data_IF_465756438603
#
_entry.id   IF_465756438603
#
_cell.length_a   1.000
_cell.length_b   1.000
_cell.length_c   1.000
_cell.angle_alpha   90.00
_cell.angle_beta   90.00
_cell.angle_gamma   90.00
#
_symmetry.space_group_name_H-M   'P 1'
#
loop_
_entity.id
_entity.type
_entity.pdbx_description
1 polymer ?
#
# COMPACT_ATOMS: atom_id res chain seq x y z
N UNK A 1 11.51 20.54 48.86
CA UNK A 1 12.91 19.87 48.08
C UNK A 1 12.20 20.11 46.71
N UNK A 2 12.63 20.89 45.57
CA UNK A 2 12.62 21.05 44.66
C UNK A 2 13.10 19.81 43.80
N UNK A 3 12.70 19.32 42.94
CA UNK A 3 13.02 18.40 41.45
C UNK A 3 13.51 19.34 40.44
N UNK A 4 14.51 19.53 40.39
CA UNK A 4 15.56 19.74 39.54
C UNK A 4 14.91 19.26 38.13
N UNK A 5 13.95 19.29 37.29
CA UNK A 5 13.95 18.48 36.33
C UNK A 5 14.89 19.01 35.30
N UNK A 6 16.17 18.11 35.00
CA UNK A 6 17.13 18.92 33.95
C UNK A 6 16.27 19.01 33.43
N UNK A 7 16.97 20.16 32.49
CA UNK A 7 16.63 20.85 31.19
C UNK A 7 16.61 19.90 30.18
N UNK A 8 15.41 19.66 29.46
CA UNK A 8 14.90 18.79 28.54
C UNK A 8 15.97 19.29 27.42
N UNK A 9 16.97 18.51 26.84
CA UNK A 9 17.64 19.11 25.41
C UNK A 9 17.17 18.97 24.47
N UNK A 10 17.49 19.45 23.17
CA UNK A 10 16.83 19.46 21.79
C UNK A 10 17.53 18.04 21.25
N UNK A 11 18.60 17.50 21.61
CA UNK A 11 18.71 15.96 21.30
C UNK A 11 17.61 14.81 21.82
N UNK A 12 16.89 15.43 23.19
CA UNK A 12 16.03 14.63 23.64
C UNK A 12 14.91 14.76 23.09
N UNK A 13 14.35 15.43 22.86
CA UNK A 13 12.89 16.35 22.58
C UNK A 13 13.06 15.63 20.16
N UNK A 14 14.00 15.71 19.71
CA UNK A 14 14.34 14.60 18.83
C UNK A 14 13.93 13.26 18.78
N UNK A 15 15.17 12.58 19.54
CA UNK A 15 14.95 11.28 19.46
C UNK A 15 13.29 10.62 20.28
N UNK A 16 12.47 11.63 21.05
CA UNK A 16 10.91 11.04 21.07
C UNK A 16 10.22 11.10 20.43
N UNK A 17 10.26 12.28 19.53
CA UNK A 17 10.03 12.63 18.25
C UNK A 17 10.06 11.60 17.02
N UNK A 18 11.05 11.27 16.80
CA UNK A 18 11.64 10.30 15.87
C UNK A 18 11.10 8.82 16.55
N UNK A 19 11.05 8.48 17.74
CA UNK A 19 10.54 7.00 18.06
C UNK A 19 8.49 6.94 18.17
N UNK A 20 8.29 8.49 18.35
CA UNK A 20 7.05 8.45 17.84
C UNK A 20 6.23 8.46 16.71
N UNK A 21 7.14 9.18 15.45
CA UNK A 21 6.58 9.47 14.35
C UNK A 21 6.85 7.54 13.78
N UNK A 22 7.63 6.69 13.94
CA UNK A 22 8.30 5.69 13.80
C UNK A 22 6.86 4.51 14.26
N UNK A 23 6.26 5.06 15.64
CA UNK A 23 5.41 4.19 16.29
C UNK A 23 4.06 4.63 15.20
N UNK A 24 3.57 5.33 14.90
CA UNK A 24 2.75 6.30 14.18
C UNK A 24 2.88 5.75 12.98
N UNK A 25 4.37 5.22 11.87
CA UNK A 25 4.37 4.91 11.21
C UNK A 25 3.91 3.22 10.91
N UNK A 26 4.06 2.49 12.17
CA UNK A 26 4.25 1.20 12.13
C UNK A 26 2.50 0.99 12.35
N UNK A 27 1.75 1.71 13.35
CA UNK A 27 0.62 1.85 13.52
C UNK A 27 -0.04 2.02 12.07
N UNK A 28 -0.06 2.89 11.04
CA UNK A 28 -1.00 3.37 9.64
C UNK A 28 -0.76 2.39 8.98
N UNK A 29 0.71 1.29 9.11
CA UNK A 29 0.79 0.68 8.14
C UNK A 29 0.03 -0.85 8.59
N UNK A 30 0.17 -0.80 9.24
CA UNK A 30 -0.94 -2.00 10.38
C UNK A 30 -2.10 -1.56 9.99
N UNK A 31 -2.74 -0.86 10.21
CA UNK A 31 -4.19 -0.35 9.87
C UNK A 31 -4.59 -0.40 8.51
N UNK A 32 -3.48 0.01 7.22
CA UNK A 32 -3.64 -0.12 6.12
C UNK A 32 -3.85 -1.54 5.58
N UNK A 33 -2.73 -2.50 5.90
CA UNK A 33 -2.61 -4.10 5.61
C UNK A 33 -4.00 -4.63 6.32
N UNK A 34 -4.25 -4.34 7.42
CA UNK A 34 -5.67 -4.53 7.83
C UNK A 34 -6.49 -4.40 7.41
N UNK A 35 -6.60 -3.40 7.06
CA UNK A 35 -7.86 -2.98 5.93
C UNK A 35 -8.09 -3.49 5.03
N UNK A 36 -6.93 -4.13 3.81
CA UNK A 36 -7.16 -4.28 2.77
C UNK A 36 -6.95 -5.90 2.86
N UNK A 37 -6.74 -6.69 3.63
CA UNK A 37 -7.11 -8.04 4.68
C UNK A 37 -8.51 -8.40 4.52
N UNK A 38 -9.45 -7.02 5.16
CA UNK A 38 -10.76 -7.58 5.41
C UNK A 38 -11.28 -7.49 3.93
N UNK A 39 -11.10 -6.30 2.89
CA UNK A 39 -11.36 -6.57 1.38
C UNK A 39 -11.33 -7.90 1.04
N UNK A 40 -10.08 -8.18 0.72
CA UNK A 40 -9.37 -9.65 0.28
C UNK A 40 -10.36 -10.51 0.67
N UNK A 41 -10.58 -11.03 2.10
CA UNK A 41 -11.48 -11.95 2.53
C UNK A 41 -13.08 -11.76 2.00
N UNK A 42 -13.28 -10.65 2.39
CA UNK A 42 -14.53 -10.39 1.66
C UNK A 42 -14.77 -10.76 0.32
N UNK A 43 -13.85 -10.64 -0.83
CA UNK A 43 -14.06 -10.83 -2.01
C UNK A 43 -13.83 -12.14 -2.15
N UNK A 44 -12.83 -12.77 -1.49
CA UNK A 44 -12.85 -14.40 -1.57
C UNK A 44 -14.08 -15.18 -1.55
N UNK A 45 -14.86 -14.77 -0.34
CA UNK A 45 -15.88 -15.60 0.11
C UNK A 45 -17.32 -15.33 -0.22
N UNK A 46 -17.64 -14.28 -1.21
CA UNK A 46 -18.72 -13.62 -1.73
C UNK A 46 -18.56 -13.53 -2.95
N UNK A 47 -17.63 -13.67 -3.86
CA UNK A 47 -17.18 -14.08 -5.00
C UNK A 47 -16.19 -15.29 -6.05
N UNK A 48 -16.55 -15.33 -7.26
CA UNK A 48 -15.77 -16.34 -7.73
C UNK A 48 -14.74 -15.69 -8.34
N UNK A 49 -14.05 -14.44 -7.73
CA UNK A 49 -13.00 -13.60 -8.31
C UNK A 49 -11.44 -14.74 -7.21
N UNK A 50 -10.97 -14.62 -8.00
CA UNK A 50 -9.41 -15.20 -7.51
C UNK A 50 -8.31 -14.68 -7.48
N UNK A 51 -8.68 -13.11 -7.84
CA UNK A 51 -7.83 -11.73 -7.83
C UNK A 51 -8.49 -10.14 -7.27
N UNK A 52 -7.99 -9.90 -6.69
CA UNK A 52 -8.41 -8.74 -5.74
C UNK A 52 -7.31 -7.91 -5.75
N UNK A 53 -8.11 -6.54 -6.44
CA UNK A 53 -7.17 -5.25 -6.76
C UNK A 53 -7.32 -3.97 -6.05
N UNK A 54 -7.30 -3.20 -5.13
CA UNK A 54 -7.12 -2.22 -4.52
C UNK A 54 -6.15 -1.41 -5.04
N UNK A 55 -6.99 0.04 -5.34
CA UNK A 55 -6.75 1.19 -5.74
C UNK A 55 -5.32 1.63 -4.55
N UNK A 56 -4.49 2.63 -4.68
CA UNK A 56 -4.16 3.44 -3.46
C UNK A 56 -5.08 4.40 -3.63
N UNK A 57 -5.64 4.81 -1.89
CA UNK A 57 -6.62 5.40 -1.78
C UNK A 57 -5.65 7.28 -1.81
N UNK A 58 -7.07 8.14 -2.24
CA UNK A 58 -6.28 9.20 -3.21
C UNK A 58 -5.87 10.40 -1.31
N UNK A 59 -6.60 9.74 -0.45
CA UNK A 59 -6.21 10.94 1.15
C UNK A 59 -4.64 9.87 1.28
N UNK A 60 -3.45 10.56 1.21
CA UNK A 60 -1.82 10.80 1.24
C UNK A 60 -1.38 9.06 0.41
N UNK A 61 -1.31 9.41 -0.79
CA UNK A 61 -0.96 8.34 -1.63
C UNK A 61 0.87 8.65 -1.50
N UNK A 62 1.45 9.57 -1.40
CA UNK A 62 2.73 9.33 -0.89
C UNK A 62 3.48 9.10 0.30
N UNK A 63 2.28 9.20 1.28
CA UNK A 63 2.88 8.24 2.84
C UNK A 63 3.02 6.39 2.07
N UNK A 64 1.56 6.64 1.90
CA UNK A 64 1.31 4.88 1.52
C UNK A 64 2.40 4.25 0.28
N UNK A 65 2.60 5.03 -0.67
CA UNK A 65 4.12 4.62 -1.24
C UNK A 65 5.41 4.55 -0.75
N UNK A 66 5.73 5.46 0.17
CA UNK A 66 6.62 5.65 0.86
C UNK A 66 7.34 4.35 1.97
N UNK A 67 5.68 4.11 2.33
CA UNK A 67 5.67 2.48 3.37
C UNK A 67 5.23 1.35 2.65
N UNK A 68 5.17 1.60 1.16
CA UNK A 68 4.89 0.18 0.16
C UNK A 68 5.67 -1.07 0.66
N UNK A 69 7.19 -0.74 0.78
CA UNK A 69 7.68 -2.29 1.12
C UNK A 69 7.11 -3.05 2.56
N UNK A 70 7.18 -2.29 3.85
CA UNK A 70 6.35 -2.57 4.72
C UNK A 70 4.94 -3.01 4.94
N UNK A 71 4.34 -2.27 3.91
CA UNK A 71 2.77 -2.61 3.47
C UNK A 71 3.05 -4.33 2.92
N UNK A 72 3.79 -4.59 2.01
CA UNK A 72 3.76 -5.68 1.20
C UNK A 72 4.14 -6.83 2.22
N UNK A 73 5.14 -6.64 2.45
CA UNK A 73 5.76 -7.76 3.76
C UNK A 73 4.66 -7.76 4.53
N UNK A 74 4.04 -6.99 5.30
CA UNK A 74 2.74 -7.88 6.19
C UNK A 74 1.45 -8.37 5.29
N UNK A 75 1.22 -7.90 4.18
CA UNK A 75 0.22 -8.65 3.22
C UNK A 75 0.38 -9.80 3.17
N UNK A 76 2.08 -9.97 2.96
CA UNK A 76 2.59 -11.55 2.69
C UNK A 76 2.54 -12.07 3.55
N UNK A 77 2.72 -11.59 4.66
CA UNK A 77 2.86 -12.18 5.84
C UNK A 77 1.37 -13.08 6.57
N UNK A 78 0.11 -12.05 5.66
CA UNK A 78 -1.70 -12.54 6.08
C UNK A 78 -1.93 -13.43 4.46
N UNK A 79 -1.09 -13.42 3.94
CA UNK A 79 -1.31 -14.59 2.25
C UNK A 79 0.18 -15.10 2.02
N UNK A 80 0.29 -16.33 2.88
CA UNK A 80 1.39 -16.20 2.59
C UNK A 80 1.71 -17.41 1.31
N UNK A 81 0.68 -18.51 0.80
CA UNK A 81 0.10 -19.03 -0.56
C UNK A 81 -0.25 -18.16 -1.86
N UNK A 82 -0.48 -16.75 -1.60
CA UNK A 82 -1.05 -15.80 -2.44
C UNK A 82 0.00 -14.83 -3.02
N UNK A 83 0.12 -15.04 -3.97
CA UNK A 83 0.90 -13.24 -4.98
C UNK A 83 0.42 -12.35 -4.21
N UNK A 84 1.43 -11.58 -4.17
CA UNK A 84 1.06 -10.38 -3.82
C UNK A 84 1.97 -9.10 -4.39
N UNK A 85 1.53 -8.16 -5.34
CA UNK A 85 2.16 -7.17 -5.58
C UNK A 85 1.71 -6.00 -5.95
N UNK A 86 2.50 -4.86 -6.09
CA UNK A 86 2.45 -3.60 -6.48
C UNK A 86 2.58 -3.00 -7.46
N UNK A 87 1.49 -2.80 -8.70
CA UNK A 87 1.45 -2.19 -9.82
C UNK A 87 1.01 -1.39 -10.24
N UNK A 88 1.89 0.00 -10.94
CA UNK A 88 0.61 0.52 -11.86
C UNK A 88 0.26 0.66 -12.90
N UNK A 89 -1.47 0.28 -12.64
CA UNK A 89 -2.00 0.25 -14.17
C UNK A 89 -2.17 1.28 -14.82
N UNK A 90 -2.75 1.06 -16.42
CA UNK A 90 -3.46 2.22 -17.31
C UNK A 90 -4.73 1.43 -17.81
N UNK A 91 -5.55 2.19 -18.00
CA UNK A 91 -6.88 1.88 -18.54
C UNK A 91 -6.82 1.81 -19.87
N UNK A 92 -6.91 0.39 -20.46
CA UNK A 92 -6.88 0.41 -21.95
C UNK A 92 -8.58 1.39 -22.67
N UNK A 93 -8.95 1.51 -24.30
CA UNK A 93 -9.75 1.91 -24.32
C UNK A 93 -10.66 0.98 -24.22
N UNK A 94 -10.51 0.05 -23.97
CA UNK A 94 -11.71 -1.61 -24.30
C UNK A 94 -12.23 -1.51 -22.53
N UNK A 95 -11.69 -0.27 -21.06
CA UNK A 95 -12.04 -0.12 -20.30
C UNK A 95 -11.53 -1.11 -19.32
N UNK A 96 -10.64 -2.41 -19.80
CA UNK A 96 -9.75 -2.91 -18.96
C UNK A 96 -8.36 -2.26 -18.43
N UNK A 97 -7.49 -2.81 -17.22
CA UNK A 97 -6.46 -2.54 -16.70
C UNK A 97 -5.59 -3.14 -17.16
N UNK A 98 -3.95 -2.46 -17.50
CA UNK A 98 -2.93 -2.93 -18.43
C UNK A 98 -1.83 -2.39 -17.24
N UNK A 99 -0.53 -3.73 -16.85
CA UNK A 99 0.56 -3.31 -16.24
C UNK A 99 1.17 -2.26 -17.09
N UNK A 100 1.55 -1.10 -17.12
CA UNK A 100 2.45 -0.52 -18.15
C UNK A 100 3.74 -0.80 -18.39
N UNK A 101 4.16 -1.52 -17.21
CA UNK A 101 5.74 -2.64 -17.53
C UNK A 101 5.76 -4.08 -18.37
N UNK A 102 4.74 -4.58 -18.74
CA UNK A 102 4.32 -5.67 -19.34
C UNK A 102 3.02 -5.39 -20.84
N UNK A 103 3.36 -3.94 -20.80
CA UNK A 103 2.35 -3.79 -22.27
C UNK A 103 3.32 -3.81 -23.53
N UNK A 104 2.81 -4.50 -24.46
CA UNK A 104 3.36 -5.05 -25.77
C UNK A 104 3.56 -3.32 -26.69
N UNK A 105 4.84 -3.25 -27.40
CA UNK A 105 4.80 -1.53 -28.00
C UNK A 105 3.36 -1.91 -28.71
N UNK A 106 3.07 -2.83 -29.79
CA UNK A 106 2.10 -2.46 -30.22
C UNK A 106 0.68 -1.78 -29.53
N UNK A 107 0.08 -2.49 -28.09
CA UNK A 107 -0.95 -2.31 -27.65
C UNK A 107 -0.68 -0.62 -26.82
N UNK A 108 0.36 0.37 -26.61
CA UNK A 108 0.57 1.99 -26.74
C UNK A 108 -0.45 2.46 -27.10
N UNK A 109 -0.41 2.14 -28.62
CA UNK A 109 -1.57 3.56 -29.00
C UNK A 109 -3.34 3.10 -28.06
N UNK A 110 -3.17 2.00 -28.03
CA UNK A 110 -4.59 1.84 -27.30
C UNK A 110 -5.05 1.66 -25.70
N UNK A 111 -3.60 2.60 -24.92
CA UNK A 111 -3.72 2.56 -24.02
C UNK A 111 -3.43 3.87 -23.88
N UNK A 112 -4.70 4.70 -22.28
CA UNK A 112 -4.88 5.69 -22.13
C UNK A 112 -3.94 5.73 -21.00
N UNK A 113 -2.27 5.94 -21.11
CA UNK A 113 -1.74 6.75 -20.42
C UNK A 113 -2.15 8.13 -19.51
N UNK A 114 -2.84 8.53 -19.71
CA UNK A 114 -2.99 9.75 -18.94
C UNK A 114 -4.14 9.47 -17.54
N UNK A 115 -4.10 8.03 -17.71
CA UNK A 115 -4.92 7.73 -16.51
C UNK A 115 -3.63 5.96 -15.63
N UNK A 116 -3.20 6.46 -15.01
CA UNK A 116 -2.21 5.62 -14.40
C UNK A 116 -2.63 5.79 -12.55
N UNK A 117 -2.94 4.54 -12.21
CA UNK A 117 -3.19 4.10 -10.97
C UNK A 117 -2.55 3.23 -10.42
N UNK A 118 -1.78 2.99 -9.18
CA UNK A 118 -1.30 2.33 -8.53
C UNK A 118 -2.50 1.62 -7.36
N UNK A 119 -2.05 -0.07 -7.93
CA UNK A 119 -2.65 -1.07 -6.75
C UNK A 119 -2.16 -1.68 -6.31
N UNK A 120 -2.43 -2.11 -4.95
CA UNK A 120 -2.35 -3.65 -4.70
C UNK A 120 -2.91 -4.76 -5.10
N UNK A 121 -2.20 -5.68 -5.67
CA UNK A 121 -3.05 -7.21 -5.97
C UNK A 121 -2.23 -7.74 -5.34
N UNK A 122 -3.81 -8.81 -4.99
CA UNK A 122 -3.76 -9.99 -4.45
C UNK A 122 -3.95 -11.17 -5.74
N UNK A 123 -3.33 -12.44 -6.14
CA UNK A 123 -4.00 -13.19 -6.46
C UNK A 123 -3.98 -14.31 -5.59
N UNK A 124 -5.11 -15.34 -5.60
CA UNK A 124 -4.79 -16.94 -5.07
C UNK A 124 -5.56 -17.50 -5.54
N UNK A 125 -5.76 -17.76 -7.12
CA UNK A 125 -5.62 -18.64 -8.02
C UNK A 125 -4.92 -19.93 -7.86
#
# INVERSE_FOLDING_TARGET
>A
MYHVSNPVTREYLLGLKAQTDEETRVKRVNEYAQHTFRQVINTATTTTQTRYQQPLQKHDPQYIRDNMPDILDKLRDLFPDSKVDFKSLSRGQDGKMYDIADIDERMKPFINTQFNQDFIVIDWS
#
